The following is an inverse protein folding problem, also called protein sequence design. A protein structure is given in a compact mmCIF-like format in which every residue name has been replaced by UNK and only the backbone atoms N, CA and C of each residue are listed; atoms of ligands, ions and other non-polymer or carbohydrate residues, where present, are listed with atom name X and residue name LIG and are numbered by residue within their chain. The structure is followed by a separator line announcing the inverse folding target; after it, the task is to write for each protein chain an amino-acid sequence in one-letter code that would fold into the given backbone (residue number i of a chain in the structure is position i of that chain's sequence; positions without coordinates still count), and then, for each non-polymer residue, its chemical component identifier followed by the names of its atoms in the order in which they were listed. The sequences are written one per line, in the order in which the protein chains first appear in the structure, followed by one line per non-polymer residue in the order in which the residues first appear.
data_IF_325681819591
#
_entry.id   IF_325681819591
#
_cell.length_a   1.000
_cell.length_b   1.000
_cell.length_c   1.000
_cell.angle_alpha   90.00
_cell.angle_beta   90.00
_cell.angle_gamma   90.00
#
_symmetry.space_group_name_H-M   'P 1'
#
loop_
_entity.id
_entity.type
_entity.pdbx_description
1 polymer ?
#
# COMPACT_ATOMS: atom_id res chain seq x y z
N UNK A 1 -16.22 35.85 -13.25
CA UNK A 1 -15.29 35.38 -14.45
C UNK A 1 -15.54 33.94 -14.84
N UNK A 2 -16.02 34.00 -16.08
CA UNK A 2 -16.62 32.79 -16.64
C UNK A 2 -15.45 32.16 -17.32
N UNK A 3 -14.68 30.86 -16.84
CA UNK A 3 -13.61 30.41 -17.58
C UNK A 3 -14.51 29.09 -18.97
N UNK A 4 -14.14 30.00 -19.86
CA UNK A 4 -14.51 29.08 -21.02
C UNK A 4 -13.64 28.46 -21.48
N UNK A 5 -14.05 26.71 -21.20
CA UNK A 5 -13.22 26.01 -21.88
C UNK A 5 -13.28 25.71 -23.31
N UNK A 6 -12.02 25.75 -23.72
CA UNK A 6 -11.87 25.34 -25.63
C UNK A 6 -12.15 23.75 -25.71
N UNK A 7 -13.11 23.55 -26.11
CA UNK A 7 -13.00 21.94 -26.80
C UNK A 7 -12.09 22.10 -27.21
N UNK A 8 -11.26 21.09 -27.13
CA UNK A 8 -9.79 20.88 -28.37
C UNK A 8 -10.73 19.21 -29.20
N UNK A 9 -10.82 19.93 -30.49
CA UNK A 9 -11.60 18.63 -31.35
C UNK A 9 -10.20 17.35 -31.63
N UNK A 10 -10.45 16.62 -31.15
CA UNK A 10 -9.30 15.34 -31.54
C UNK A 10 -9.68 14.65 -32.90
N UNK A 11 -8.13 15.29 -33.43
CA UNK A 11 -8.15 14.44 -34.57
C UNK A 11 -8.03 12.87 -34.66
N UNK A 12 -9.14 12.62 -35.65
CA UNK A 12 -9.28 10.25 -35.45
C UNK A 12 -8.19 10.18 -36.39
N UNK A 13 -7.34 9.29 -35.17
CA UNK A 13 -6.41 8.59 -36.19
C UNK A 13 -4.86 8.07 -35.29
N UNK A 14 -4.81 8.13 -33.81
CA UNK A 14 -3.49 7.57 -33.32
C UNK A 14 -4.39 6.31 -32.58
N UNK A 15 -4.42 5.31 -32.77
CA UNK A 15 -4.61 4.07 -31.41
C UNK A 15 -3.80 4.91 -29.94
N UNK A 16 -4.65 4.99 -29.33
CA UNK A 16 -3.94 5.56 -28.35
C UNK A 16 -3.54 4.45 -27.34
N UNK A 17 -2.70 3.43 -27.57
CA UNK A 17 -2.04 1.74 -27.20
C UNK A 17 -1.85 2.03 -25.63
N UNK A 18 -2.45 1.64 -24.59
CA UNK A 18 -2.50 1.72 -23.11
C UNK A 18 -1.07 1.27 -23.02
N UNK A 19 -0.33 2.13 -22.07
CA UNK A 19 1.28 1.75 -21.91
C UNK A 19 1.24 2.17 -20.42
N UNK A 20 2.44 1.37 -19.97
CA UNK A 20 3.06 1.53 -18.43
C UNK A 20 4.50 1.57 -18.38
N UNK A 21 4.71 2.64 -17.58
CA UNK A 21 6.27 2.64 -17.90
C UNK A 21 6.31 2.53 -15.67
N UNK A 22 7.21 1.76 -16.07
CA UNK A 22 8.12 2.03 -14.18
C UNK A 22 9.13 2.91 -14.35
N UNK A 23 8.68 3.83 -13.36
CA UNK A 23 9.77 5.17 -13.21
C UNK A 23 11.10 5.09 -11.99
N UNK A 24 10.26 4.04 -10.39
CA UNK A 24 11.48 3.62 -9.77
C UNK A 24 10.73 2.25 -8.63
N UNK A 25 11.41 1.59 -8.27
CA UNK A 25 10.61 0.20 -7.64
C UNK A 25 11.55 -0.14 -7.14
N UNK A 26 10.95 -0.40 -5.82
CA UNK A 26 11.76 -1.14 -4.44
C UNK A 26 10.74 -2.47 -3.93
N UNK A 27 11.42 -3.24 -2.90
CA UNK A 27 10.46 -3.47 -2.34
C UNK A 27 8.62 -3.41 -1.63
N UNK A 28 9.06 -1.76 -1.16
CA UNK A 28 7.63 -1.41 -0.42
C UNK A 28 7.80 0.12 -1.21
N UNK A 29 8.11 0.31 -2.14
CA UNK A 29 7.53 1.64 -2.86
C UNK A 29 7.46 1.44 -4.10
N UNK A 30 6.66 2.02 -5.32
CA UNK A 30 6.92 2.01 -6.38
C UNK A 30 5.80 3.33 -6.96
N UNK A 31 6.52 3.60 -8.24
CA UNK A 31 5.84 5.11 -8.78
C UNK A 31 6.66 4.52 -10.10
N UNK A 32 5.23 5.15 -10.85
CA UNK A 32 4.60 4.65 -12.74
C UNK A 32 3.84 5.46 -13.40
N UNK A 33 4.15 5.41 -14.52
CA UNK A 33 3.26 5.85 -15.30
C UNK A 33 2.22 5.13 -16.38
N UNK A 34 1.39 5.34 -16.24
CA UNK A 34 0.44 5.19 -17.69
C UNK A 34 -0.48 6.00 -18.34
N UNK A 35 -0.31 5.69 -19.83
CA UNK A 35 -0.25 6.36 -20.69
C UNK A 35 -1.73 5.91 -21.33
N UNK A 36 -3.02 6.54 -22.19
CA UNK A 36 -3.87 6.31 -22.61
C UNK A 36 -5.05 5.63 -22.08
N UNK A 37 -4.94 6.16 -20.38
CA UNK A 37 -6.41 5.98 -19.72
C UNK A 37 -7.30 7.13 -19.35
N UNK A 38 -8.08 7.09 -19.13
CA UNK A 38 -9.18 8.63 -18.41
C UNK A 38 -9.07 8.83 -17.20
N UNK A 39 -9.53 9.46 -16.45
CA UNK A 39 -9.55 10.08 -14.66
C UNK A 39 -9.86 9.16 -14.27
N UNK A 40 -11.07 8.59 -14.49
CA UNK A 40 -12.59 7.48 -14.50
C UNK A 40 -11.74 5.98 -14.11
N UNK A 41 -10.55 5.96 -14.77
CA UNK A 41 -9.58 4.28 -15.05
C UNK A 41 -8.69 5.18 -13.92
N UNK A 42 -7.84 6.04 -13.80
CA UNK A 42 -6.98 6.31 -12.97
C UNK A 42 -7.59 6.18 -11.29
N UNK A 43 -8.57 6.70 -11.24
CA UNK A 43 -8.93 7.11 -9.46
C UNK A 43 -9.62 5.52 -9.66
N UNK A 44 -10.25 4.66 -10.76
CA UNK A 44 -10.47 3.10 -10.47
C UNK A 44 -9.24 2.26 -9.61
N UNK A 45 -8.09 2.61 -10.59
CA UNK A 45 -6.77 2.47 -10.31
C UNK A 45 -6.22 2.10 -8.76
N UNK A 46 -6.56 3.64 -8.50
CA UNK A 46 -6.28 4.13 -7.12
C UNK A 46 -7.18 3.74 -6.03
N UNK A 47 -8.73 3.63 -6.45
CA UNK A 47 -9.70 2.61 -5.25
C UNK A 47 -9.05 1.51 -5.14
N UNK A 48 -8.56 0.63 -5.94
CA UNK A 48 -8.14 -0.71 -5.81
C UNK A 48 -7.23 -1.05 -5.62
N UNK A 49 -5.87 -0.40 -5.55
CA UNK A 49 -4.70 0.25 -4.59
C UNK A 49 -5.45 0.31 -3.18
N UNK A 50 -5.85 0.91 -2.78
CA UNK A 50 -5.92 1.37 -1.32
C UNK A 50 -7.04 0.67 -0.68
N UNK A 51 -8.15 -0.28 -1.68
CA UNK A 51 -9.46 -0.91 -0.78
C UNK A 51 -9.38 -1.94 -1.24
N UNK A 52 -9.18 -2.76 -2.32
CA UNK A 52 -8.89 -4.20 -2.52
C UNK A 52 -8.18 -5.29 -3.05
N UNK A 53 -6.68 -4.71 -2.18
CA UNK A 53 -5.53 -5.29 -2.15
C UNK A 53 -5.66 -6.35 -1.16
N UNK A 54 -5.69 -8.31 -1.39
CA UNK A 54 -5.55 -8.98 0.06
C UNK A 54 -4.44 -9.09 0.65
N UNK A 55 -4.80 -9.59 1.95
CA UNK A 55 -3.95 -8.58 2.80
C UNK A 55 -3.79 -10.02 3.87
N UNK A 56 -3.65 -11.00 4.60
CA UNK A 56 -3.19 -11.53 6.16
C UNK A 56 -2.97 -10.54 6.59
N UNK A 57 -3.61 -10.56 7.91
CA UNK A 57 -4.05 -10.41 9.24
C UNK A 57 -4.47 -10.83 10.11
N UNK A 58 -4.02 -10.84 11.69
CA UNK A 58 -4.55 -11.22 12.53
C UNK A 58 -5.83 -11.11 12.92
N UNK A 59 -6.98 -11.82 13.13
CA UNK A 59 -8.49 -11.98 13.34
C UNK A 59 -8.68 -12.03 14.65
N UNK A 60 -8.55 -13.43 14.64
CA UNK A 60 -8.67 -13.58 16.22
C UNK A 60 -7.40 -13.89 17.09
N UNK A 61 -7.63 -13.89 18.28
CA UNK A 61 -6.83 -13.66 19.41
C UNK A 61 -7.34 -14.19 20.50
N UNK A 62 -6.80 -15.25 20.87
CA UNK A 62 -6.65 -16.24 22.45
C UNK A 62 -5.95 -15.77 23.30
N UNK A 63 -5.89 -14.74 24.48
CA UNK A 63 -4.93 -14.61 25.63
C UNK A 63 -5.35 -15.88 26.67
N UNK A 64 -4.72 -16.80 26.77
CA UNK A 64 -4.36 -17.64 27.84
C UNK A 64 -4.01 -16.53 29.29
N UNK A 65 -4.66 -16.71 30.75
CA UNK A 65 -4.69 -16.40 31.86
C UNK A 65 -4.88 -17.07 32.36
N UNK A 66 -3.38 -17.28 33.74
CA UNK A 66 -3.14 -18.17 34.44
C UNK A 66 -2.09 -17.92 34.98
N UNK A 67 -1.60 -19.23 36.16
CA UNK A 67 -0.25 -19.23 36.39
C UNK A 67 0.57 -20.32 35.56
N UNK A 68 1.14 -19.78 35.19
CA UNK A 68 2.67 -20.54 34.40
C UNK A 68 3.98 -20.98 35.44
N UNK A 69 4.09 -22.22 34.97
CA UNK A 69 5.92 -22.22 35.64
C UNK A 69 6.38 -22.84 34.32
N UNK A 70 7.52 -22.18 34.46
CA UNK A 70 9.17 -22.37 33.90
C UNK A 70 9.68 -23.86 34.48
N UNK A 71 10.30 -24.48 33.30
CA UNK A 71 11.56 -25.51 34.12
C UNK A 71 12.55 -25.26 35.43
N UNK A 72 12.79 -24.16 36.04
CA UNK A 72 13.53 -24.13 37.17
C UNK A 72 12.08 -23.94 38.23
N UNK A 73 10.58 -23.96 38.15
CA UNK A 73 10.05 -23.91 39.04
C UNK A 73 9.38 -22.40 39.27
N UNK A 74 9.94 -21.93 38.81
CA UNK A 74 9.63 -19.89 38.96
C UNK A 74 7.98 -19.97 38.51
N UNK A 75 6.80 -19.37 39.60
CA UNK A 75 5.88 -18.82 38.91
C UNK A 75 5.69 -17.49 38.32
N UNK A 76 4.71 -17.57 37.41
CA UNK A 76 4.40 -16.74 36.60
C UNK A 76 3.27 -16.65 36.08
N UNK A 77 2.40 -14.65 36.00
CA UNK A 77 1.21 -15.12 36.33
C UNK A 77 1.07 -13.99 34.28
N UNK A 78 -0.17 -14.67 33.89
CA UNK A 78 -0.13 -14.43 32.17
C UNK A 78 -1.48 -13.41 32.23
N UNK A 79 -1.86 -12.59 33.78
CA UNK A 79 -1.95 -11.56 33.47
C UNK A 79 -1.34 -10.57 32.80
N UNK A 80 -2.23 -9.60 31.67
CA UNK A 80 -1.15 -8.77 31.27
C UNK A 80 -1.28 -7.09 31.42
N UNK A 81 -0.38 -6.30 31.27
CA UNK A 81 -0.02 -5.76 32.45
C UNK A 81 -1.11 -4.33 31.48
N UNK A 82 -1.47 -4.29 30.36
CA UNK A 82 -2.91 -3.72 29.10
C UNK A 82 -3.68 -4.34 29.26
N UNK A 83 -4.81 -3.87 28.33
CA UNK A 83 -6.23 -4.97 28.85
C UNK A 83 -6.18 -5.51 27.60
N UNK A 84 -6.94 -6.91 27.56
CA UNK A 84 -6.81 -7.70 26.39
C UNK A 84 -6.91 -7.15 24.81
N UNK A 85 -8.37 -6.40 25.11
CA UNK A 85 -8.82 -5.79 23.67
C UNK A 85 -7.38 -5.28 23.27
N UNK A 86 -6.97 -4.07 23.74
CA UNK A 86 -5.74 -3.27 23.30
C UNK A 86 -4.47 -3.99 23.09
N UNK A 87 -4.03 -5.29 23.39
CA UNK A 87 -3.53 -5.71 23.17
C UNK A 87 -3.59 -7.12 21.64
N UNK A 88 -4.67 -7.09 21.33
CA UNK A 88 -5.47 -7.94 20.21
C UNK A 88 -5.54 -6.84 18.68
N UNK A 89 -5.88 -5.47 19.75
CA UNK A 89 -5.64 -4.33 18.11
C UNK A 89 -4.08 -4.63 17.97
N UNK A 90 -3.63 -3.89 18.78
CA UNK A 90 -1.62 -3.82 18.60
C UNK A 90 -1.53 -5.12 17.31
N UNK A 91 -1.48 -6.51 17.79
CA UNK A 91 -1.38 -7.52 16.99
C UNK A 91 -2.34 -7.83 15.70
N UNK A 92 -3.53 -7.10 15.67
CA UNK A 92 -4.21 -6.86 14.20
C UNK A 92 -3.45 -6.25 13.35
N UNK A 93 -3.02 -5.31 14.23
CA UNK A 93 -2.51 -3.68 12.99
C UNK A 93 -0.61 -4.09 12.66
N UNK A 94 -0.12 -5.55 13.62
CA UNK A 94 1.11 -6.04 13.09
C UNK A 94 1.15 -6.31 11.33
N UNK A 95 2.08 -5.86 10.53
CA UNK A 95 2.39 -6.60 9.11
C UNK A 95 2.80 -7.81 9.09
N UNK A 96 1.94 -8.86 8.49
CA UNK A 96 2.57 -10.02 8.01
C UNK A 96 2.54 -10.15 6.75
N UNK A 97 4.09 -10.97 6.23
CA UNK A 97 3.87 -11.48 5.01
C UNK A 97 3.10 -11.91 4.89
N UNK A 98 2.24 -11.73 3.38
CA UNK A 98 0.91 -12.52 2.90
C UNK A 98 1.52 -13.20 1.36
N UNK A 99 0.60 -14.45 1.36
CA UNK A 99 0.72 -15.15 0.09
C UNK A 99 -0.50 -15.25 -0.48
N UNK A 100 -0.53 -14.99 -1.44
CA UNK A 100 -2.16 -14.90 -1.98
C UNK A 100 -2.30 -15.97 -2.81
N UNK A 101 -1.47 -17.12 -2.53
CA UNK A 101 -2.61 -18.36 -3.09
C UNK A 101 -3.53 -18.69 -1.33
N UNK A 102 -3.31 -18.24 -0.45
CA UNK A 102 -3.85 -18.61 0.65
C UNK A 102 -5.40 -17.97 0.08
N UNK A 103 -6.75 -19.11 0.51
CA UNK A 103 -8.06 -18.58 0.39
C UNK A 103 -8.76 -17.19 1.33
N UNK A 104 -9.89 -17.13 1.01
CA UNK A 104 -10.62 -16.54 1.54
C UNK A 104 -10.93 -17.11 2.63
N UNK A 105 -11.25 -17.00 3.52
CA UNK A 105 -12.29 -17.94 4.49
C UNK A 105 -13.97 -18.19 4.08
N UNK A 106 -14.19 -17.05 3.60
CA UNK A 106 -15.79 -17.38 3.06
C UNK A 106 -15.89 -18.43 1.52
N UNK A 107 -14.24 -18.70 0.91
CA UNK A 107 -14.21 -18.90 -0.44
C UNK A 107 -13.69 -20.40 -0.26
N UNK A 108 -13.31 -20.91 1.11
CA UNK A 108 -12.76 -21.92 1.17
C UNK A 108 -13.38 -23.13 1.26
N UNK A 109 -12.98 -24.30 0.50
CA UNK A 109 -13.30 -25.73 0.68
C UNK A 109 -14.01 -25.91 1.98
N UNK A 110 -13.58 -25.92 3.05
CA UNK A 110 -13.46 -25.53 4.62
C UNK A 110 -15.27 -25.40 5.23
N UNK A 111 -15.53 -24.17 4.21
CA UNK A 111 -16.85 -23.94 4.61
C UNK A 111 -16.38 -22.87 5.54
N UNK A 112 -15.57 -22.21 5.46
CA UNK A 112 -15.33 -21.23 6.86
C UNK A 112 -15.05 -21.86 8.37
N UNK A 113 -15.07 -22.95 8.44
CA UNK A 113 -14.30 -23.64 9.81
C UNK A 113 -13.27 -23.17 9.75
N UNK A 114 -12.16 -22.84 9.24
CA UNK A 114 -10.36 -22.81 8.64
C UNK A 114 -10.08 -24.22 8.95
N UNK A 115 -9.18 -23.81 7.96
CA UNK A 115 -7.94 -24.70 7.58
C UNK A 115 -6.34 -24.00 6.92
N UNK A 116 -5.60 -24.96 7.40
CA UNK A 116 -4.37 -24.55 6.62
C UNK A 116 -4.21 -23.57 5.34
N UNK A 117 -5.45 -24.01 4.66
CA UNK A 117 -5.35 -23.27 2.87
C UNK A 117 -6.27 -21.95 3.28
N UNK A 118 -6.95 -21.72 4.54
CA UNK A 118 -7.49 -19.84 4.45
C UNK A 118 -6.88 -19.60 6.09
N UNK A 119 -6.50 -20.31 7.07
CA UNK A 119 -6.04 -19.61 8.21
C UNK A 119 -4.78 -19.70 8.68
N UNK A 120 -3.48 -18.99 9.07
CA UNK A 120 -2.52 -19.05 9.73
C UNK A 120 -2.45 -19.27 11.05
N UNK A 121 -1.84 -20.20 11.62
CA UNK A 121 -1.47 -19.76 13.11
C UNK A 121 -0.38 -19.43 13.82
N UNK A 122 -0.67 -18.31 14.61
CA UNK A 122 0.57 -17.85 15.41
C UNK A 122 0.67 -18.20 16.86
N UNK A 123 1.86 -18.66 17.64
CA UNK A 123 1.73 -17.98 19.03
C UNK A 123 2.63 -17.45 19.80
N UNK A 124 2.65 -16.74 20.63
CA UNK A 124 3.57 -15.64 21.55
C UNK A 124 3.44 -16.09 22.99
N UNK A 125 4.98 -16.98 23.16
CA UNK A 125 5.14 -17.49 24.20
C UNK A 125 6.86 -16.72 24.79
N UNK A 126 6.14 -15.59 26.09
CA UNK A 126 7.56 -14.57 26.79
C UNK A 126 7.09 -14.74 28.17
N UNK A 127 8.39 -14.81 28.91
CA UNK A 127 8.23 -14.75 30.29
C UNK A 127 9.01 -12.80 30.21
N UNK A 128 8.25 -12.26 31.48
CA UNK A 128 8.95 -11.12 32.00
C UNK A 128 9.97 -11.39 32.75
N UNK A 129 10.79 -10.29 33.61
CA UNK A 129 10.67 -8.95 32.79
C UNK A 129 11.83 -8.82 31.49
N UNK A 130 10.28 -8.53 29.96
CA UNK A 130 10.65 -8.48 28.77
C UNK A 130 10.11 -7.41 27.98
N UNK A 131 10.68 -7.19 26.99
CA UNK A 131 9.44 -6.60 26.23
C UNK A 131 9.10 -7.48 24.84
N UNK A 132 8.02 -7.21 24.70
CA UNK A 132 7.53 -8.29 23.51
C UNK A 132 6.87 -7.42 22.63
N UNK A 133 7.93 -8.01 21.68
CA UNK A 133 7.60 -7.45 19.97
C UNK A 133 7.45 -8.51 19.36
N UNK A 134 7.04 -7.20 18.03
CA UNK A 134 6.28 -8.87 16.73
C UNK A 134 7.22 -9.93 16.68
N UNK A 135 9.03 -9.77 16.17
CA UNK A 135 9.69 -10.81 16.48
C UNK A 135 9.09 -12.14 17.47
N UNK A 136 8.88 -11.87 18.35
CA UNK A 136 8.09 -12.81 19.41
C UNK A 136 6.67 -13.60 18.80
N UNK A 137 6.03 -13.06 17.60
CA UNK A 137 4.98 -13.81 17.02
C UNK A 137 5.61 -15.58 16.33
N UNK A 138 5.72 -16.24 16.61
CA UNK A 138 6.14 -17.27 16.05
C UNK A 138 4.92 -18.43 15.37
N UNK A 139 5.06 -18.68 14.01
CA UNK A 139 4.52 -19.60 12.93
C UNK A 139 3.99 -20.35 14.16
N UNK A 140 2.96 -21.05 13.39
CA UNK A 140 2.68 -22.53 13.95
C UNK A 140 2.68 -23.39 12.63
N UNK A 141 1.80 -22.44 11.63
CA UNK A 141 1.21 -23.82 10.18
C UNK A 141 2.23 -23.54 9.31
N UNK A 142 2.27 -22.56 9.21
CA UNK A 142 3.55 -21.95 7.70
C UNK A 142 4.82 -21.20 8.20
N UNK A 143 6.07 -21.58 8.82
CA UNK A 143 7.06 -20.78 9.11
C UNK A 143 7.65 -20.12 8.17
N UNK A 144 6.99 -19.82 6.74
CA UNK A 144 7.41 -18.95 5.96
C UNK A 144 6.95 -17.28 6.14
N UNK A 145 5.64 -17.73 6.96
CA UNK A 145 4.88 -16.19 7.40
C UNK A 145 4.66 -16.13 8.22
N UNK A 146 5.34 -14.55 8.35
CA UNK A 146 6.33 -14.21 9.67
C UNK A 146 6.10 -12.69 9.76
N UNK A 147 5.74 -12.01 10.78
CA UNK A 147 5.71 -10.07 10.42
C UNK A 147 6.94 -9.91 9.54
N UNK A 148 6.43 -8.44 8.91
CA UNK A 148 7.72 -7.56 7.97
C UNK A 148 8.73 -6.89 8.84
N UNK A 149 8.47 -6.37 10.19
CA UNK A 149 8.91 -6.30 11.06
C UNK A 149 9.23 -6.80 12.19
N UNK A 150 10.56 -7.35 12.73
CA UNK A 150 10.36 -7.78 14.05
C UNK A 150 10.75 -6.66 15.46
N UNK A 151 10.65 -5.82 14.96
CA UNK A 151 11.12 -5.29 16.29
C UNK A 151 9.81 -3.82 16.68
N UNK A 152 8.45 -4.28 16.32
CA UNK A 152 7.51 -3.17 16.59
C UNK A 152 6.97 -3.72 18.39
N UNK A 153 7.06 -2.61 18.97
CA UNK A 153 6.79 -3.22 20.38
C UNK A 153 5.05 -3.39 20.40
N UNK A 154 4.67 -4.56 21.19
CA UNK A 154 3.04 -4.89 21.86
C UNK A 154 2.79 -4.79 23.28
N UNK A 155 3.73 -4.95 24.06
CA UNK A 155 3.13 -5.18 25.65
C UNK A 155 4.97 -5.25 26.35
N UNK A 156 5.18 -4.23 26.98
CA UNK A 156 6.23 -4.55 28.27
C UNK A 156 5.64 -5.46 29.82
N UNK A 157 6.45 -6.65 29.79
CA UNK A 157 5.92 -7.68 30.90
C UNK A 157 6.95 -7.16 31.76
N UNK A 158 6.41 -6.93 33.47
CA UNK A 158 6.88 -7.15 34.36
C UNK A 158 7.83 -7.72 34.81
N UNK A 159 7.96 -8.00 36.39
CA UNK A 159 8.80 -9.35 36.99
C UNK A 159 7.79 -10.36 37.05
N UNK A 160 8.07 -11.69 37.08
CA UNK A 160 6.89 -12.49 37.05
C UNK A 160 5.41 -12.38 36.73
N UNK A 161 5.70 -11.83 35.31
CA UNK A 161 4.55 -11.23 34.52
C UNK A 161 5.09 -12.22 33.21
N UNK A 162 3.46 -12.88 32.59
CA UNK A 162 4.27 -14.04 31.21
C UNK A 162 3.42 -13.20 30.22
N UNK A 163 3.39 -13.97 28.67
CA UNK A 163 2.53 -13.39 27.55
C UNK A 163 2.21 -15.07 27.06
N UNK A 164 1.03 -15.48 27.18
CA UNK A 164 0.40 -16.48 26.32
C UNK A 164 -0.36 -16.38 25.41
N UNK A 165 0.02 -16.13 24.36
CA UNK A 165 -1.40 -16.11 23.18
C UNK A 165 -1.15 -16.97 22.05
N UNK A 166 -2.41 -17.24 21.45
CA UNK A 166 -2.47 -18.04 20.28
C UNK A 166 -3.30 -17.11 19.27
N UNK A 167 -3.15 -16.51 18.17
CA UNK A 167 -3.53 -16.00 17.11
C UNK A 167 -3.75 -16.35 15.76
N UNK A 168 -5.21 -16.17 15.04
CA UNK A 168 -4.91 -16.87 14.09
C UNK A 168 -5.68 -15.97 12.74
N UNK A 169 -4.63 -15.77 11.77
CA UNK A 169 -5.11 -14.66 10.60
C UNK A 169 -5.45 -15.42 9.70
N UNK A 170 -6.29 -14.20 8.84
CA UNK A 170 -7.10 -15.00 7.76
C UNK A 170 -6.64 -13.37 6.17
N UNK A 171 -7.07 -13.78 5.28
CA UNK A 171 -7.33 -13.08 4.37
C UNK A 171 -8.38 -12.17 4.34
N UNK A 172 -8.42 -10.76 4.09
CA UNK A 172 -9.14 -9.56 3.75
C UNK A 172 -8.68 -8.86 2.90
N UNK A 173 -9.53 -7.42 2.71
CA UNK A 173 -9.72 -6.39 2.26
C UNK A 173 -9.52 -5.44 3.43
N UNK A 174 -9.12 -4.25 2.74
CA UNK A 174 -8.90 -3.04 3.59
C UNK A 174 -10.69 -2.23 3.59
N UNK A 175 -11.48 -2.35 2.05
CA UNK A 175 -12.75 -2.23 2.62
C UNK A 175 -13.45 -2.83 3.57
N UNK A 176 -13.21 -4.43 4.27
CA UNK A 176 -13.75 -4.61 5.45
C UNK A 176 -12.97 -4.17 6.31
N UNK A 177 -11.73 -4.35 6.56
CA UNK A 177 -11.10 -3.37 8.11
C UNK A 177 -9.77 -3.10 7.81
N UNK A 178 -9.23 -1.77 8.38
CA UNK A 178 -8.13 -0.77 8.09
C UNK A 178 -6.92 -2.06 8.37
N UNK A 179 -6.98 -2.83 9.08
CA UNK A 179 -5.99 -4.32 9.58
C UNK A 179 -5.49 -4.54 8.13
N UNK A 180 -6.39 -4.76 7.03
CA UNK A 180 -5.89 -5.54 5.73
C UNK A 180 -5.74 -4.84 4.59
N UNK A 181 -5.30 -3.25 5.31
CA UNK A 181 -4.63 -2.50 4.31
C UNK A 181 -3.53 -2.54 3.78
N UNK A 182 -3.04 -3.11 2.79
CA UNK A 182 -1.61 -3.10 2.37
C UNK A 182 -0.85 -2.01 1.77
N UNK A 183 -1.70 -1.36 1.48
CA UNK A 183 -1.03 0.35 0.78
C UNK A 183 -1.46 1.34 1.33
N UNK A 184 -0.33 2.18 1.04
CA UNK A 184 -0.47 3.92 1.94
C UNK A 184 0.29 4.84 0.84
N UNK A 185 0.04 6.11 0.61
CA UNK A 185 0.49 7.19 0.19
C UNK A 185 -0.32 6.84 -1.09
N UNK A 186 -1.19 5.97 -1.40
CA UNK A 186 -1.53 5.75 -3.27
C UNK A 186 -1.94 7.28 -3.44
N UNK A 187 -1.75 7.73 -4.46
CA UNK A 187 -1.45 9.17 -4.91
C UNK A 187 -1.41 8.61 -6.68
N UNK A 188 -2.12 10.11 -7.51
CA UNK A 188 -2.06 9.98 -8.88
C UNK A 188 -1.65 11.06 -9.19
N UNK A 189 -1.15 11.79 -10.04
CA UNK A 189 -1.39 13.59 -10.92
C UNK A 189 -1.08 13.17 -12.41
N UNK A 190 -1.69 14.09 -12.93
CA UNK A 190 -1.39 14.57 -14.46
C UNK A 190 0.07 14.49 -14.82
N UNK A 191 0.79 13.93 -15.77
CA UNK A 191 2.41 14.12 -16.45
C UNK A 191 1.64 15.51 -16.63
N UNK A 192 3.05 16.25 -16.39
CA UNK A 192 3.10 17.31 -16.73
C UNK A 192 4.55 18.03 -17.12
N UNK A 193 4.62 18.48 -18.17
CA UNK A 193 6.02 19.16 -18.59
C UNK A 193 5.81 20.96 -18.49
N UNK A 194 6.32 21.49 -17.65
CA UNK A 194 7.08 22.26 -17.35
C UNK A 194 8.30 22.75 -18.51
N UNK A 195 7.64 24.02 -19.21
CA UNK A 195 8.44 25.06 -19.52
C UNK A 195 9.34 26.62 -19.04
N UNK A 196 10.21 26.61 -18.69
CA UNK A 196 10.72 27.95 -18.35
C UNK A 196 12.14 28.76 -19.17
N UNK A 197 11.22 29.75 -19.71
CA UNK A 197 12.70 30.59 -20.16
C UNK A 197 13.54 31.65 -19.35
N UNK A 198 14.57 31.14 -19.30
CA UNK A 198 15.94 31.56 -18.62
C UNK A 198 15.95 33.10 -18.29
N UNK A 199 15.29 33.91 -19.50
CA UNK A 199 15.35 35.27 -19.74
C UNK A 199 13.98 35.64 -18.75
N UNK A 200 13.18 35.14 -18.43
CA UNK A 200 11.89 35.90 -17.93
C UNK A 200 11.80 34.93 -15.76
N UNK A 201 12.94 33.68 -16.13
CA UNK A 201 12.34 33.34 -14.67
C UNK A 201 14.09 33.40 -14.03
N UNK A 202 13.88 34.56 -12.74
CA UNK A 202 15.58 35.07 -11.97
C UNK A 202 15.81 32.92 -11.25
N UNK A 203 15.27 32.58 -11.25
CA UNK A 203 15.24 31.51 -10.41
C UNK A 203 15.44 30.10 -10.82
N UNK A 204 15.85 30.13 -12.43
CA UNK A 204 16.20 28.71 -13.16
C UNK A 204 17.18 28.17 -12.54
N UNK A 205 18.28 28.76 -12.07
CA UNK A 205 19.21 27.84 -11.74
C UNK A 205 18.57 27.61 -10.14
N UNK A 206 18.13 27.58 -9.44
CA UNK A 206 17.10 26.85 -8.36
C UNK A 206 16.80 25.18 -8.95
N UNK A 207 16.16 25.56 -10.24
CA UNK A 207 15.66 24.07 -10.46
C UNK A 207 16.90 23.46 -11.32
N UNK A 208 17.17 23.63 -11.59
CA UNK A 208 18.92 23.10 -12.40
C UNK A 208 19.51 22.24 -11.25
N UNK A 209 19.75 23.07 -9.71
CA UNK A 209 20.44 22.50 -8.81
C UNK A 209 19.09 21.16 -7.74
N UNK A 210 17.74 21.87 -7.91
CA UNK A 210 17.35 20.39 -7.30
C UNK A 210 16.47 19.52 -8.12
N UNK A 211 16.76 19.34 -9.52
CA UNK A 211 16.60 18.62 -10.24
C UNK A 211 17.46 17.63 -11.17
N UNK A 212 16.95 16.41 -11.23
CA UNK A 212 17.79 15.45 -11.62
C UNK A 212 18.04 15.73 -12.79
N UNK A 213 19.18 15.23 -13.27
CA UNK A 213 19.36 15.71 -14.68
C UNK A 213 18.80 14.64 -15.56
N UNK A 214 18.11 13.47 -14.87
CA UNK A 214 17.34 12.55 -16.02
C UNK A 214 15.82 12.91 -16.27
N UNK A 215 15.59 14.06 -15.81
CA UNK A 215 13.63 14.40 -16.06
C UNK A 215 14.36 15.82 -16.61
N UNK A 216 15.52 16.47 -16.36
CA UNK A 216 15.78 17.76 -16.89
C UNK A 216 16.30 18.14 -18.74
N UNK A 217 15.90 18.97 -18.97
CA UNK A 217 16.21 19.18 -20.57
C UNK A 217 16.83 20.40 -20.88
N UNK A 218 17.63 20.90 -20.85
CA UNK A 218 18.50 22.35 -21.01
C UNK A 218 18.81 22.33 -22.40
N UNK A 219 18.02 23.78 -22.82
CA UNK A 219 18.53 24.22 -23.80
C UNK A 219 19.01 25.77 -23.87
N UNK A 220 19.62 26.37 -25.18
CA UNK A 220 19.95 27.64 -24.69
C UNK A 220 19.31 28.86 -23.95
N UNK A 221 18.10 28.54 -24.32
CA UNK A 221 16.80 29.65 -23.92
C UNK A 221 16.21 28.99 -22.85
N UNK A 222 16.06 27.99 -22.52
CA UNK A 222 14.60 27.26 -21.72
C UNK A 222 15.10 26.36 -21.28
N UNK A 223 14.64 25.84 -20.09
CA UNK A 223 14.71 24.44 -19.50
C UNK A 223 13.43 23.52 -19.29
N UNK A 224 13.15 22.81 -19.59
CA UNK A 224 12.24 21.77 -20.10
C UNK A 224 12.39 20.70 -18.98
N UNK A 225 11.37 20.23 -17.88
CA UNK A 225 11.36 19.10 -17.21
C UNK A 225 9.81 18.50 -17.19
N UNK A 226 9.84 16.99 -17.08
CA UNK A 226 8.78 16.28 -17.59
C UNK A 226 8.51 15.61 -16.13
N UNK A 227 9.06 15.34 -15.07
CA UNK A 227 8.61 15.55 -14.03
C UNK A 227 9.26 15.73 -12.61
N UNK A 228 7.86 16.39 -12.08
CA UNK A 228 8.19 17.50 -10.76
C UNK A 228 8.09 16.80 -9.75
N UNK A 229 8.30 15.92 -9.42
CA UNK A 229 8.05 14.91 -8.38
C UNK A 229 9.46 14.82 -7.74
N UNK A 230 10.84 14.12 -8.76
CA UNK A 230 11.84 14.56 -7.62
C UNK A 230 12.14 16.14 -7.66
N UNK A 231 11.99 16.67 -8.08
CA UNK A 231 12.08 18.34 -8.04
C UNK A 231 11.96 19.06 -6.85
N UNK A 232 10.95 18.38 -6.42
CA UNK A 232 10.02 19.65 -4.98
C UNK A 232 10.32 20.39 -5.46
N UNK A 233 9.84 21.48 -6.51
CA UNK A 233 9.76 22.72 -6.85
C UNK A 233 7.92 23.17 -7.24
N UNK A 234 6.82 22.04 -7.28
CA UNK A 234 5.88 21.97 -7.80
C UNK A 234 5.36 23.74 -7.00
N UNK A 235 5.00 23.56 -6.33
CA UNK A 235 4.22 24.95 -5.43
C UNK A 235 5.12 25.68 -5.76
N UNK A 236 6.01 25.97 -6.06
CA UNK A 236 6.64 27.30 -6.75
C UNK A 236 6.39 28.10 -8.03
N UNK A 237 6.28 27.11 -9.06
CA UNK A 237 6.08 27.37 -10.10
C UNK A 237 4.27 27.23 -10.50
N UNK A 238 4.07 26.75 -10.16
CA UNK A 238 2.44 27.25 -10.20
C UNK A 238 1.48 28.79 -10.70
N UNK A 239 2.41 29.47 -9.53
CA UNK A 239 2.31 31.05 -9.80
C UNK A 239 2.97 32.24 -10.36
N UNK A 240 3.72 31.48 -11.16
CA UNK A 240 5.02 32.58 -11.42
C UNK A 240 4.59 32.14 -13.45
N UNK A 241 4.25 33.37 -14.12
CA UNK A 241 3.64 34.12 -15.30
C UNK A 241 4.44 33.53 -16.15
N UNK A 242 5.54 33.11 -15.80
CA UNK A 242 7.28 32.90 -16.68
C UNK A 242 7.06 31.72 -17.27
N UNK A 243 6.38 30.90 -16.40
CA UNK A 243 6.43 29.19 -16.73
C UNK A 243 5.24 28.92 -17.05
N UNK A 244 5.35 28.07 -18.58
CA UNK A 244 4.13 27.24 -19.12
C UNK A 244 4.47 25.98 -18.47
N UNK A 245 3.12 25.50 -18.36
CA UNK A 245 2.81 24.30 -17.92
C UNK A 245 1.96 23.71 -19.29
N UNK A 246 2.44 22.77 -19.87
CA UNK A 246 1.59 21.74 -20.62
C UNK A 246 1.07 20.06 -19.52
N UNK A 247 -0.88 20.36 -19.66
CA UNK A 247 -0.63 19.05 -18.60
C UNK A 247 -1.06 17.93 -20.05
N UNK A 248 -1.00 16.67 -19.26
CA UNK A 248 -1.58 15.80 -20.48
C UNK A 248 -2.43 14.76 -19.86
N UNK A 249 -3.85 15.09 -20.29
CA UNK A 249 -5.18 15.05 -19.82
C UNK A 249 -5.26 13.18 -19.74
N UNK A 250 -4.83 12.59 -20.87
CA UNK A 250 -4.74 11.18 -20.82
C UNK A 250 -3.17 10.22 -20.38
N UNK A 251 -2.14 10.88 -19.44
CA UNK A 251 -1.10 10.08 -18.97
C UNK A 251 -1.20 10.88 -17.70
N UNK A 252 -1.25 9.52 -16.69
CA UNK A 252 -0.95 9.28 -15.19
C UNK A 252 0.14 8.65 -15.25
N UNK A 253 1.03 9.69 -13.19
CA UNK A 253 2.03 9.15 -12.91
C UNK A 253 1.16 8.97 -11.41
N UNK A 254 1.54 7.89 -11.21
CA UNK A 254 1.08 6.82 -9.55
C UNK A 254 2.20 7.03 -8.87
N UNK A 255 2.15 6.89 -7.77
CA UNK A 255 2.79 6.42 -6.67
C UNK A 255 2.34 5.72 -5.56
N UNK A 256 2.74 4.66 -4.33
CA UNK A 256 2.21 4.15 -3.46
C UNK A 256 3.63 3.29 -2.48
N UNK A 257 3.26 2.95 -1.67
CA UNK A 257 4.35 2.28 -0.67
C UNK A 257 3.04 1.28 -0.15
N UNK A 258 3.82 0.31 0.30
CA UNK A 258 3.29 -1.19 0.59
C UNK A 258 4.02 -1.18 2.44
N UNK A 259 3.07 -1.72 3.12
CA UNK A 259 3.62 -1.95 4.73
C UNK A 259 4.58 -3.39 5.08
N UNK A 260 5.59 -3.93 3.56
CA UNK A 260 5.89 -5.14 3.18
C UNK A 260 5.14 -6.32 3.27
N UNK A 261 3.73 -6.49 3.85
CA UNK A 261 3.04 -7.87 3.78
C UNK A 261 3.20 -8.35 2.27
N UNK A 262 2.93 -7.20 1.07
CA UNK A 262 3.35 -7.61 -0.27
C UNK A 262 4.43 -6.68 -0.93
N UNK A 263 4.89 -7.16 -1.83
CA UNK A 263 5.68 -6.67 -2.84
C UNK A 263 4.96 -5.01 -3.50
N UNK A 264 5.31 -4.10 -3.50
CA UNK A 264 5.06 -3.12 -4.50
C UNK A 264 4.73 -3.46 -5.53
N UNK A 265 5.50 -3.89 -6.35
CA UNK A 265 5.00 -4.47 -7.65
C UNK A 265 4.36 -5.70 -7.94
N UNK A 266 4.07 -6.76 -6.77
CA UNK A 266 3.28 -7.45 -7.04
C UNK A 266 1.73 -7.12 -6.86
N UNK A 267 1.77 -6.05 -6.06
CA UNK A 267 0.29 -5.51 -5.49
C UNK A 267 -0.33 -4.62 -6.56
N UNK A 268 0.79 -3.92 -7.79
CA UNK A 268 0.64 -3.31 -9.17
C UNK A 268 0.07 -4.32 -9.70
N UNK A 269 1.06 -5.44 -10.22
CA UNK A 269 0.33 -6.78 -10.94
C UNK A 269 -1.32 -6.87 -10.88
N UNK A 270 -1.55 -7.76 -9.42
CA UNK A 270 -2.77 -7.74 -8.95
C UNK A 270 -3.60 -6.77 -9.13
N UNK A 271 -3.45 -5.49 -8.99
CA UNK A 271 -4.56 -4.19 -9.14
C UNK A 271 -4.89 -4.24 -10.99
N UNK A 272 -3.82 -4.61 -11.75
CA UNK A 272 -4.24 -4.31 -13.15
C UNK A 272 -4.72 -5.68 -13.63
N UNK A 273 -4.66 -6.99 -12.99
CA UNK A 273 -5.63 -8.29 -13.09
C UNK A 273 -6.75 -8.39 -12.51
N UNK A 274 -7.06 -7.31 -11.48
CA UNK A 274 -8.59 -7.12 -10.91
C UNK A 274 -9.35 -6.49 -11.17
N UNK A 275 -8.80 -5.08 -12.16
CA UNK A 275 -10.08 -4.22 -12.64
C UNK A 275 -10.85 -4.88 -13.86
N UNK A 276 -10.28 -5.63 -15.10
CA UNK A 276 -11.36 -6.13 -15.86
C UNK A 276 -12.06 -7.31 -14.95
N UNK A 277 -11.73 -7.80 -14.04
CA UNK A 277 -12.44 -8.96 -13.60
C UNK A 277 -13.58 -8.27 -12.89
N UNK A 278 -13.57 -7.27 -12.06
CA UNK A 278 -14.99 -6.71 -11.43
C UNK A 278 -15.76 -6.00 -12.75
N UNK A 279 -15.00 -5.32 -13.49
CA UNK A 279 -16.03 -5.20 -14.79
C UNK A 279 -16.61 -6.84 -15.49
N UNK A 280 -16.27 -7.82 -15.07
CA UNK A 280 -16.69 -9.01 -15.72
C UNK A 280 -18.46 -9.55 -15.07
N UNK A 281 -17.74 -9.41 -13.46
CA UNK A 281 -18.90 -9.94 -12.64
C UNK A 281 -19.71 -8.82 -12.71
N UNK A 282 -19.95 -7.06 -13.25
CA UNK A 282 -20.61 -6.59 -13.65
C UNK A 282 -21.74 -6.50 -14.27
N UNK A 283 -20.56 -6.65 -15.80
CA UNK A 283 -21.51 -7.45 -16.91
C UNK A 283 -22.30 -8.43 -16.39
N UNK A 284 -21.89 -9.10 -15.99
CA UNK A 284 -23.18 -10.64 -15.87
C UNK A 284 -23.81 -10.76 -14.60
N UNK A 285 -23.77 -9.50 -13.99
CA UNK A 285 -25.23 -8.98 -12.48
C UNK A 285 -26.01 -8.29 -13.29
N UNK A 286 -25.78 -7.45 -14.29
CA UNK A 286 -26.88 -6.98 -15.45
C UNK A 286 -27.34 -7.87 -16.26
N UNK A 287 -26.87 -8.78 -16.87
CA UNK A 287 -27.24 -9.91 -17.90
C UNK A 287 -28.67 -10.42 -17.44
N UNK A 288 -27.76 -11.44 -15.97
CA UNK A 288 -29.02 -11.79 -15.11
C UNK A 288 -30.26 -11.45 -14.56
N UNK A 289 -30.81 -10.61 -14.97
CA UNK A 289 -31.34 -9.24 -14.29
C UNK A 289 -32.69 -9.20 -15.26
N UNK A 290 -32.69 -9.96 -16.73
CA UNK A 290 -32.99 -9.87 -17.26
C UNK A 290 -33.83 -11.26 -17.50
#
# INVERSE_FOLDING_TARGET
MTVQRKKVERGEGESNQMSIKILESSDRFIRFSINGITPSVANSIRRTLVSDIPKLAIDKVIIHHGQIRDKEGNVYDSSLPLFDEMVAHRLALIPIKTDLNINFRDQCSCNGVGCPLCTVSFSINKLGPALVTSGDIQPVSNPDILPTDLEIPIVKLGKKQAMLVTAEAIMGRAKDHAKWQATSGVAYKYHREFSVEKQNFERWAEIKEKCPKSVLKEDKNSIVFTDDFPCKLSHYLFDEPSVKIKEDDTEFIFKFETDGSLKALDVLEYTLRRLPQRLDVLHESIVTTD
#
